data_IF_606773555226
#
_entry.id   IF_606773555226
#
_cell.length_a   1.000
_cell.length_b   1.000
_cell.length_c   1.000
_cell.angle_alpha   90.00
_cell.angle_beta   90.00
_cell.angle_gamma   90.00
#
_symmetry.space_group_name_H-M   'P 1'
#
loop_
_entity.id
_entity.type
_entity.pdbx_description
1 polymer ?
#
# COMPACT_ATOMS: atom_id res chain seq x y z
N UNK A 1 17.62 29.36 -3.77
CA UNK A 1 16.59 28.91 -4.22
C UNK A 1 15.07 29.70 -4.35
N UNK A 2 14.43 29.65 -5.86
CA UNK A 2 13.34 30.53 -5.94
C UNK A 2 12.38 29.94 -5.32
N UNK A 3 11.89 31.15 -4.36
CA UNK A 3 10.32 30.60 -3.66
C UNK A 3 9.38 30.44 -4.54
N UNK A 4 8.80 29.06 -4.19
CA UNK A 4 8.04 28.55 -4.75
C UNK A 4 6.66 28.51 -3.82
N UNK A 5 5.50 28.08 -4.61
CA UNK A 5 3.95 27.91 -3.79
C UNK A 5 3.76 26.40 -3.80
N UNK A 6 3.86 25.59 -2.65
CA UNK A 6 3.73 24.28 -2.24
C UNK A 6 2.57 23.97 -1.61
N UNK A 7 1.92 23.18 -2.18
CA UNK A 7 0.39 22.65 -1.57
C UNK A 7 0.70 21.34 -0.91
N UNK A 8 0.77 21.09 1.10
CA UNK A 8 0.92 20.17 1.76
C UNK A 8 -0.37 19.13 1.56
N UNK A 9 -0.46 18.19 1.43
CA UNK A 9 -1.07 17.29 1.91
C UNK A 9 -0.89 17.09 3.28
N UNK A 10 -2.13 17.46 4.32
CA UNK A 10 -1.48 17.61 5.80
C UNK A 10 -3.04 16.39 6.08
N UNK A 11 -2.49 15.47 6.44
CA UNK A 11 -3.33 14.30 7.32
C UNK A 11 -3.27 14.30 8.72
N UNK A 12 -3.10 15.47 9.22
CA UNK A 12 -2.85 15.29 11.21
C UNK A 12 -1.83 14.03 11.45
N UNK A 13 -1.34 13.65 10.30
CA UNK A 13 0.00 12.98 11.11
C UNK A 13 1.44 13.75 11.52
N UNK A 14 2.03 13.38 11.72
CA UNK A 14 3.51 14.17 11.83
C UNK A 14 4.38 13.57 10.72
N UNK A 15 4.37 12.98 9.95
CA UNK A 15 5.27 13.17 8.71
C UNK A 15 4.40 14.42 8.03
N UNK A 16 3.27 14.27 7.97
CA UNK A 16 2.73 15.20 6.59
C UNK A 16 3.13 16.92 7.59
N UNK A 17 3.21 17.06 8.76
CA UNK A 17 3.70 17.79 9.68
C UNK A 17 5.14 18.83 9.15
N UNK A 18 5.84 18.08 9.61
CA UNK A 18 7.25 17.82 9.61
C UNK A 18 7.55 18.35 7.91
N UNK A 19 6.90 17.89 6.85
CA UNK A 19 7.09 18.04 5.55
C UNK A 19 6.61 19.68 5.68
N UNK A 20 5.69 20.33 6.31
CA UNK A 20 5.29 21.28 5.74
C UNK A 20 5.65 22.39 6.50
N UNK A 21 6.65 21.79 7.77
CA UNK A 21 8.08 22.25 8.04
C UNK A 21 9.43 22.82 7.52
N UNK A 22 9.76 21.49 7.22
CA UNK A 22 10.55 21.78 6.27
C UNK A 22 10.64 23.03 5.04
N UNK A 23 9.58 22.59 4.27
CA UNK A 23 9.52 23.60 3.13
C UNK A 23 9.16 24.89 3.62
N UNK A 24 8.52 25.11 4.88
CA UNK A 24 8.64 26.76 5.33
C UNK A 24 10.12 27.12 5.34
N UNK A 25 10.61 26.16 6.13
CA UNK A 25 12.23 26.81 6.46
C UNK A 25 13.36 26.61 5.47
N UNK A 26 12.84 25.93 4.24
CA UNK A 26 13.61 26.53 3.29
C UNK A 26 13.11 27.72 2.37
N UNK A 27 12.07 28.50 2.72
CA UNK A 27 11.55 29.98 2.22
C UNK A 27 10.15 29.56 1.69
N UNK A 28 9.79 28.40 0.96
CA UNK A 28 8.38 28.32 0.64
C UNK A 28 7.05 28.87 0.93
N UNK A 29 6.75 29.19 0.45
CA UNK A 29 5.16 29.56 0.67
C UNK A 29 4.50 27.77 0.56
N UNK A 30 4.07 27.74 1.38
CA UNK A 30 3.35 26.44 2.35
C UNK A 30 1.97 26.78 2.58
N UNK A 31 1.12 25.96 2.05
CA UNK A 31 -0.52 25.93 2.25
C UNK A 31 -0.81 24.78 2.49
N UNK A 32 -1.26 24.18 3.50
CA UNK A 32 -2.19 22.92 3.85
C UNK A 32 -3.45 22.26 3.02
N UNK A 33 -3.74 21.20 3.11
CA UNK A 33 -4.65 21.04 2.59
C UNK A 33 -5.21 19.19 3.14
N UNK A 34 -5.88 19.39 4.19
CA UNK A 34 -6.66 18.46 4.62
C UNK A 34 -7.70 17.84 3.51
N UNK A 35 -7.38 16.46 2.97
CA UNK A 35 -8.54 15.51 2.01
C UNK A 35 -9.22 15.04 3.33
N UNK A 36 -10.63 15.05 2.61
CA UNK A 36 -11.51 13.69 3.41
C UNK A 36 -11.64 13.16 2.44
N UNK A 37 -11.77 11.76 2.99
CA UNK A 37 -11.84 10.73 1.65
C UNK A 37 -13.03 9.41 1.96
N UNK A 38 -13.41 9.51 2.40
CA UNK A 38 -14.63 9.03 3.24
C UNK A 38 -16.08 9.68 3.87
N UNK A 39 -16.99 9.14 3.56
CA UNK A 39 -18.08 10.04 4.40
C UNK A 39 -19.12 9.18 4.71
N UNK A 40 -19.45 7.49 4.43
CA UNK A 40 -20.37 6.74 4.99
C UNK A 40 -20.75 6.55 6.42
N UNK A 41 -19.65 6.92 7.18
CA UNK A 41 -19.12 6.51 8.60
C UNK A 41 -19.27 7.84 9.18
N UNK A 42 -19.48 8.97 9.10
CA UNK A 42 -19.41 10.23 9.57
C UNK A 42 -19.77 10.03 10.89
N UNK A 43 -21.21 9.91 11.43
CA UNK A 43 -21.52 9.80 12.76
C UNK A 43 -21.14 8.41 13.58
N UNK A 44 -20.03 7.87 12.95
CA UNK A 44 -19.73 6.35 13.81
C UNK A 44 -18.08 6.69 14.70
N UNK A 45 -18.11 5.84 15.52
CA UNK A 45 -17.20 6.16 16.79
C UNK A 45 -16.04 5.86 16.36
N UNK A 46 -15.83 5.33 14.92
CA UNK A 46 -14.67 4.67 13.90
C UNK A 46 -14.50 5.91 12.88
N UNK A 47 -15.44 7.37 12.60
CA UNK A 47 -14.33 8.25 12.27
C UNK A 47 -13.43 9.24 12.74
N UNK A 48 -12.62 8.61 12.36
CA UNK A 48 -11.02 9.40 12.75
C UNK A 48 -11.22 10.82 12.27
N UNK A 49 -12.31 11.05 10.80
CA UNK A 49 -11.82 12.34 10.18
C UNK A 49 -11.97 13.84 10.58
N UNK A 50 -12.81 13.91 11.78
CA UNK A 50 -12.87 15.23 12.41
C UNK A 50 -11.67 15.46 13.37
N UNK A 51 -10.85 14.19 13.96
CA UNK A 51 -9.94 14.68 14.66
C UNK A 51 -9.17 14.76 13.94
N UNK A 52 -8.84 14.29 13.17
CA UNK A 52 -7.41 13.91 12.05
C UNK A 52 -7.46 15.47 11.29
N UNK A 53 -8.47 15.48 11.02
CA UNK A 53 -8.55 17.39 10.58
C UNK A 53 -8.51 18.58 11.49
N UNK A 54 -8.58 18.06 13.24
CA UNK A 54 -8.70 19.27 13.54
C UNK A 54 -6.71 19.12 14.40
N UNK A 55 -6.41 17.95 14.53
CA UNK A 55 -4.58 17.57 14.14
C UNK A 55 -3.88 18.59 13.61
N UNK A 56 -4.64 18.58 12.00
CA UNK A 56 -4.15 18.82 11.08
C UNK A 56 -4.24 20.98 11.55
N UNK A 57 -4.77 20.93 11.82
CA UNK A 57 -5.94 22.61 11.64
C UNK A 57 -4.45 22.89 12.89
N UNK A 58 -4.59 21.76 14.30
CA UNK A 58 -3.99 22.65 15.19
C UNK A 58 -1.92 22.52 14.76
N UNK A 59 -1.74 21.66 13.52
CA UNK A 59 0.24 22.07 12.92
C UNK A 59 -0.47 23.32 12.07
N UNK A 60 -1.07 23.73 11.54
CA UNK A 60 -1.11 24.93 10.55
C UNK A 60 -0.96 26.06 11.29
N UNK A 61 -1.50 26.44 12.64
CA UNK A 61 -1.77 27.43 13.24
C UNK A 61 -0.01 27.32 13.93
N UNK A 62 0.40 26.26 14.59
CA UNK A 62 1.71 26.40 14.83
C UNK A 62 2.76 26.91 14.05
N UNK A 63 2.75 25.99 13.13
CA UNK A 63 3.07 26.45 12.01
C UNK A 63 3.22 27.56 10.93
N UNK A 64 2.23 28.43 11.46
CA UNK A 64 1.38 29.38 10.95
C UNK A 64 1.10 29.35 9.48
N UNK A 65 0.31 28.64 8.47
CA UNK A 65 0.17 28.14 7.32
C UNK A 65 -1.09 28.41 7.34
N UNK A 66 -1.80 28.28 5.93
CA UNK A 66 -3.39 28.40 5.83
C UNK A 66 -3.51 26.66 5.67
N UNK A 67 -4.76 26.71 5.63
CA UNK A 67 -5.26 25.22 5.65
C UNK A 67 -6.73 25.07 4.95
N UNK A 68 -6.77 24.25 4.23
CA UNK A 68 -8.15 24.16 3.17
C UNK A 68 -8.87 22.45 3.83
N UNK A 69 -10.08 22.35 3.68
CA UNK A 69 -10.62 21.09 4.09
C UNK A 69 -10.83 21.00 2.74
N UNK A 70 -10.81 19.73 1.95
CA UNK A 70 -11.51 19.43 0.40
C UNK A 70 -11.81 18.00 0.88
N UNK A 71 -12.74 17.66 0.20
CA UNK A 71 -14.35 16.85 0.15
C UNK A 71 -13.19 15.62 -1.42
N UNK A 72 -12.88 14.70 -0.95
CA UNK A 72 -12.64 13.92 -2.22
C UNK A 72 -13.28 12.44 -1.99
N UNK A 73 -14.16 12.69 -1.19
CA UNK A 73 -15.00 11.00 -0.79
C UNK A 73 -15.88 10.86 -2.08
N UNK A 74 -16.27 11.45 -3.25
CA UNK A 74 -16.90 10.45 -4.23
C UNK A 74 -15.56 10.20 -5.18
N UNK A 75 -14.59 10.98 -5.45
CA UNK A 75 -13.47 10.47 -6.65
C UNK A 75 -13.20 9.06 -5.32
N UNK A 76 -12.74 8.87 -4.11
CA UNK A 76 -12.56 8.08 -3.75
C UNK A 76 -13.32 6.47 -4.00
N UNK A 77 -14.69 7.15 -3.96
CA UNK A 77 -15.61 5.69 -3.61
C UNK A 77 -15.54 5.07 -5.31
N UNK A 78 -15.73 6.47 -6.39
CA UNK A 78 -15.58 5.85 -7.32
C UNK A 78 -14.60 4.99 -8.26
N UNK A 79 -13.61 5.58 -7.55
CA UNK A 79 -12.38 5.60 -8.37
C UNK A 79 -11.24 3.96 -7.95
N UNK A 80 -11.18 4.28 -6.31
CA UNK A 80 -10.57 3.44 -5.07
C UNK A 80 -11.58 2.44 -4.91
N UNK A 81 -12.62 2.64 -3.98
CA UNK A 81 -13.47 1.86 -3.55
C UNK A 81 -14.47 0.79 -4.11
N UNK A 82 -14.54 1.34 -5.24
CA UNK A 82 -15.41 0.40 -6.51
C UNK A 82 -14.37 -0.31 -6.94
N UNK A 83 -13.34 -0.38 -6.91
CA UNK A 83 -12.33 -1.05 -8.16
C UNK A 83 -11.82 -2.45 -7.14
N UNK A 84 -11.55 -2.16 -5.84
CA UNK A 84 -11.11 -2.32 -4.33
C UNK A 84 -12.36 -3.42 -4.11
N UNK A 85 -13.73 -3.56 -4.24
CA UNK A 85 -14.92 -4.40 -3.92
C UNK A 85 -15.19 -5.39 -4.93
N UNK A 86 -14.24 -5.04 -6.72
CA UNK A 86 -14.11 -5.55 -7.81
C UNK A 86 -13.41 -7.06 -7.23
N UNK A 87 -12.24 -6.65 -7.12
CA UNK A 87 -11.23 -7.33 -6.89
C UNK A 87 -11.11 -8.54 -5.03
N UNK A 88 -12.38 -7.98 -4.57
CA UNK A 88 -12.43 -9.31 -3.80
C UNK A 88 -13.57 -9.55 -3.93
N UNK A 89 -14.58 -9.36 -4.78
CA UNK A 89 -15.66 -10.11 -5.52
C UNK A 89 -15.01 -11.54 -6.16
N UNK A 90 -13.96 -10.87 -6.82
CA UNK A 90 -12.92 -12.04 -8.15
C UNK A 90 -12.25 -12.74 -7.32
N UNK A 91 -12.14 -13.12 -5.85
CA UNK A 91 -11.40 -13.82 -4.90
C UNK A 91 -9.84 -13.63 -4.74
N UNK A 92 -9.69 -12.28 -5.27
CA UNK A 92 -8.36 -11.46 -5.32
C UNK A 92 -8.00 -10.56 -4.05
N UNK A 93 -6.88 -10.26 -3.99
CA UNK A 93 -6.98 -9.34 -2.47
C UNK A 93 -6.09 -8.21 -2.67
N UNK A 94 -6.46 -7.02 -3.26
CA UNK A 94 -6.50 -5.89 -3.67
C UNK A 94 -5.42 -4.77 -2.58
N UNK A 95 -5.00 -3.88 -2.95
CA UNK A 95 -3.98 -3.24 -2.04
C UNK A 95 -4.74 -1.57 -2.65
N UNK A 96 -5.56 -0.92 -1.28
CA UNK A 96 -6.47 0.46 -1.93
C UNK A 96 -5.21 1.53 -1.70
N UNK A 97 -4.45 1.23 -0.91
CA UNK A 97 -3.05 2.26 -0.48
C UNK A 97 -2.45 3.07 -1.90
N UNK A 98 -2.24 1.71 -2.66
CA UNK A 98 -1.43 1.70 -4.00
C UNK A 98 -2.71 2.64 -5.10
N UNK A 99 -4.03 2.27 -5.27
CA UNK A 99 -4.82 3.02 -5.74
C UNK A 99 -5.00 4.31 -5.57
N UNK A 100 -5.14 4.57 -3.88
CA UNK A 100 -5.53 5.83 -3.21
C UNK A 100 -4.48 6.80 -3.77
N UNK A 101 -3.46 6.30 -3.15
CA UNK A 101 -2.04 7.18 -4.23
C UNK A 101 -2.29 7.60 -5.88
N UNK A 102 -2.39 6.72 -6.78
CA UNK A 102 -2.67 7.16 -7.56
C UNK A 102 -3.65 8.20 -8.23
N UNK A 103 -4.73 7.47 -7.88
CA UNK A 103 -6.28 8.46 -8.13
C UNK A 103 -5.96 9.39 -7.26
N UNK A 104 -6.02 9.10 -6.12
CA UNK A 104 -6.67 10.88 -5.25
C UNK A 104 -5.44 11.40 -4.79
N UNK A 105 -4.63 11.06 -3.92
CA UNK A 105 -3.78 11.85 -4.14
C UNK A 105 -2.39 12.71 -4.56
N UNK A 106 -1.99 12.19 -5.68
CA UNK A 106 -1.16 11.89 -6.82
C UNK A 106 -1.97 12.73 -8.30
N UNK A 107 -3.52 12.46 -8.63
CA UNK A 107 -4.34 12.88 -9.32
C UNK A 107 -5.02 13.98 -8.66
N UNK A 108 -6.29 13.38 -8.45
CA UNK A 108 -7.58 14.49 -7.52
C UNK A 108 -6.76 15.51 -6.89
N UNK A 109 -5.98 15.37 -6.06
CA UNK A 109 -5.44 16.25 -5.06
C UNK A 109 -4.18 17.14 -5.38
N UNK A 110 -3.46 16.54 -6.66
CA UNK A 110 -2.21 17.42 -7.47
C UNK A 110 -3.26 18.30 -8.60
N UNK A 111 -4.20 17.89 -9.34
CA UNK A 111 -5.18 18.67 -10.02
C UNK A 111 -5.55 20.03 -9.49
N UNK A 112 -6.44 19.74 -8.32
CA UNK A 112 -6.76 20.60 -7.23
C UNK A 112 -5.89 21.96 -6.83
N UNK A 113 -4.81 20.91 -6.18
CA UNK A 113 -3.17 22.24 -6.01
C UNK A 113 -3.33 22.62 -7.17
N UNK A 114 -2.94 22.66 -8.03
CA UNK A 114 -2.34 22.91 -9.43
C UNK A 114 -3.43 23.89 -10.15
N UNK A 115 -4.61 24.19 -9.69
CA UNK A 115 -5.87 24.82 -10.14
C UNK A 115 -6.01 25.92 -8.79
N UNK A 116 -5.20 25.83 -7.15
CA UNK A 116 -4.69 26.75 -6.57
C UNK A 116 -3.59 27.73 -7.11
N UNK A 117 -2.94 27.30 -8.01
CA UNK A 117 -2.04 28.14 -8.84
C UNK A 117 -0.73 27.72 -7.31
N UNK A 118 -0.73 26.21 -6.92
CA UNK A 118 0.92 25.53 -7.15
C UNK A 118 1.56 25.58 -7.94
N UNK A 119 3.02 25.77 -7.49
CA UNK A 119 4.22 25.15 -8.15
C UNK A 119 4.39 23.74 -8.12
N UNK A 120 3.79 23.25 -6.62
CA UNK A 120 4.01 21.41 -6.65
C UNK A 120 3.15 21.45 -5.42
N UNK A 121 3.44 20.03 -5.27
CA UNK A 121 2.69 19.45 -4.01
C UNK A 121 4.15 18.66 -3.38
N UNK A 122 3.82 18.77 -1.72
CA UNK A 122 4.25 17.62 -1.41
C UNK A 122 3.56 16.66 -0.14
N UNK A 123 4.31 15.45 0.04
CA UNK A 123 2.94 14.89 0.97
C UNK A 123 4.34 14.03 1.99
N UNK A 124 4.29 13.49 3.21
CA UNK A 124 4.53 12.99 4.41
C UNK A 124 5.43 11.23 3.59
N UNK A 125 5.07 11.01 2.54
CA UNK A 125 5.93 9.57 2.61
C UNK A 125 6.92 9.45 2.32
N UNK A 126 7.88 8.97 2.95
CA UNK A 126 9.06 8.28 2.67
C UNK A 126 9.03 7.40 1.18
N UNK A 127 9.12 8.15 0.29
CA UNK A 127 10.22 8.52 -0.82
C UNK A 127 11.08 9.09 -1.17
N UNK A 128 11.72 9.15 -1.87
CA UNK A 128 12.52 10.16 -2.77
C UNK A 128 12.39 10.40 -4.63
N UNK A 129 12.33 11.62 -4.65
CA UNK A 129 11.99 11.81 -6.42
C UNK A 129 13.38 12.81 -6.67
N UNK A 130 14.10 12.39 -7.63
CA UNK A 130 15.10 12.98 -8.43
C UNK A 130 14.90 13.18 -9.85
N UNK A 131 15.87 14.44 -10.26
CA UNK A 131 15.52 14.58 -12.11
C UNK A 131 16.96 13.93 -12.36
N UNK A 132 16.68 13.06 -13.71
CA UNK A 132 17.83 12.24 -13.64
C UNK A 132 18.68 13.26 -15.06
N UNK A 133 19.67 13.82 -15.10
CA UNK A 133 19.86 14.50 -16.70
C UNK A 133 20.59 13.36 -17.67
N UNK A 134 20.93 12.14 -17.72
CA UNK A 134 20.96 11.54 -18.38
C UNK A 134 19.74 11.14 -19.25
N UNK A 135 18.66 10.49 -18.49
CA UNK A 135 17.53 10.07 -19.29
C UNK A 135 16.72 11.41 -19.07
N UNK A 136 16.97 12.36 -18.65
CA UNK A 136 15.91 14.17 -19.05
C UNK A 136 14.28 12.83 -18.28
N UNK A 137 14.25 12.28 -17.38
CA UNK A 137 13.32 12.44 -16.33
C UNK A 137 13.41 12.02 -15.14
N UNK A 138 12.13 12.17 -14.58
CA UNK A 138 12.18 11.94 -12.68
C UNK A 138 12.20 10.37 -12.06
N UNK A 139 12.78 10.21 -11.51
CA UNK A 139 12.89 8.96 -11.08
C UNK A 139 12.04 9.07 -9.42
N UNK A 140 11.40 7.93 -8.86
CA UNK A 140 11.17 7.58 -7.95
C UNK A 140 12.06 6.77 -6.93
N UNK A 141 12.55 6.91 -5.91
CA UNK A 141 13.22 6.17 -5.11
C UNK A 141 12.54 5.85 -3.90
N UNK A 142 13.33 4.83 -3.13
CA UNK A 142 13.52 4.41 -2.46
C UNK A 142 13.67 5.22 -0.88
N UNK A 143 12.88 5.77 0.29
CA UNK A 143 12.86 6.30 0.92
C UNK A 143 14.72 5.87 1.61
N UNK A 144 14.94 7.02 2.12
CA UNK A 144 16.57 6.71 2.98
C UNK A 144 16.18 5.80 4.94
N UNK A 145 14.72 5.97 5.18
CA UNK A 145 14.55 4.81 6.30
C UNK A 145 13.81 3.36 5.86
N UNK A 146 14.71 2.14 5.27
CA UNK A 146 14.19 1.22 4.42
C UNK A 146 12.97 0.45 5.78
N UNK A 147 13.09 0.82 6.95
CA UNK A 147 11.66 0.66 7.60
C UNK A 147 10.97 1.25 7.48
N UNK A 148 10.85 2.22 7.10
CA UNK A 148 9.68 3.24 6.08
C UNK A 148 9.04 3.04 5.00
N UNK A 149 10.51 2.95 4.09
CA UNK A 149 10.21 2.93 2.69
C UNK A 149 8.81 2.76 2.02
N UNK A 150 8.32 3.78 1.51
CA UNK A 150 6.58 3.72 0.85
C UNK A 150 6.55 3.76 -0.79
N UNK A 151 7.84 3.81 -1.08
CA UNK A 151 7.92 3.75 -2.96
C UNK A 151 6.96 2.39 -3.30
N UNK A 152 7.16 1.67 -2.70
CA UNK A 152 6.20 0.65 -2.91
C UNK A 152 4.32 0.92 -3.54
N UNK A 153 4.40 1.70 -2.43
CA UNK A 153 2.63 2.36 -1.95
C UNK A 153 2.63 3.47 -4.05
N UNK A 154 3.73 4.05 -4.31
CA UNK A 154 3.86 4.93 -5.22
C UNK A 154 4.40 4.39 -6.69
N UNK A 155 4.79 3.50 -7.00
CA UNK A 155 4.86 2.15 -8.28
C UNK A 155 4.27 2.92 -9.65
N UNK A 156 2.67 3.07 -9.15
CA UNK A 156 2.17 3.78 -10.39
C UNK A 156 1.76 5.59 -10.63
N UNK A 157 3.20 5.91 -10.33
CA UNK A 157 3.53 7.42 -10.51
C UNK A 157 3.89 7.62 -11.73
N UNK A 158 3.54 8.57 -12.63
CA UNK A 158 4.04 8.66 -13.58
C UNK A 158 4.78 10.18 -13.90
N UNK A 159 5.33 10.54 -14.96
CA UNK A 159 6.37 11.35 -14.83
C UNK A 159 5.77 13.44 -15.11
N UNK A 160 4.50 13.14 -15.01
CA UNK A 160 3.28 14.16 -15.12
C UNK A 160 3.14 14.45 -13.12
N UNK A 161 3.38 13.43 -12.63
CA UNK A 161 2.94 13.60 -11.08
C UNK A 161 4.26 13.57 -10.31
N UNK A 162 5.43 13.09 -10.43
CA UNK A 162 6.23 12.93 -10.06
C UNK A 162 7.43 14.38 -9.91
N UNK A 163 7.22 14.59 -11.27
CA UNK A 163 7.95 16.45 -11.64
C UNK A 163 7.39 17.06 -10.83
N UNK A 164 5.93 17.22 -10.55
CA UNK A 164 5.16 17.94 -9.85
C UNK A 164 4.90 18.09 -8.16
N UNK A 165 5.70 16.90 -7.71
CA UNK A 165 5.61 16.11 -6.46
C UNK A 165 7.10 16.16 -5.43
N UNK A 166 7.43 16.72 -4.15
CA UNK A 166 7.90 16.62 -3.41
C UNK A 166 7.50 15.37 -2.23
N UNK A 167 9.01 14.97 -1.55
CA UNK A 167 9.00 13.90 -0.47
C UNK A 167 10.04 14.24 0.47
N UNK A 168 9.87 15.56 1.19
CA UNK A 168 10.79 16.22 2.23
C UNK A 168 11.69 14.90 3.29
N UNK A 169 10.41 14.28 4.03
CA UNK A 169 10.60 13.15 4.86
C UNK A 169 10.96 12.00 4.25
N UNK A 170 11.57 11.87 2.92
CA UNK A 170 11.91 10.58 2.22
C UNK A 170 13.45 10.70 2.51
N UNK A 171 14.40 12.10 2.76
CA UNK A 171 15.60 12.11 2.61
C UNK A 171 16.05 11.83 3.88
N UNK A 172 14.60 11.81 5.36
CA UNK A 172 15.24 11.43 6.60
C UNK A 172 14.83 9.96 7.18
N UNK A 173 15.00 9.39 8.64
CA UNK A 173 14.78 8.54 9.18
C UNK A 173 13.41 9.00 10.08
N UNK A 174 12.71 8.26 10.82
CA UNK A 174 11.59 8.11 11.45
C UNK A 174 12.16 8.64 12.21
N UNK A 175 13.03 8.91 12.66
CA UNK A 175 13.77 8.99 14.55
C UNK A 175 13.90 10.35 14.08
N UNK A 176 14.49 10.66 13.16
CA UNK A 176 14.53 12.50 13.13
C UNK A 176 13.20 13.08 12.73
N UNK A 177 12.26 12.83 12.15
CA UNK A 177 11.06 13.45 11.62
C UNK A 177 10.15 13.38 12.98
N UNK A 178 10.55 12.39 13.99
CA UNK A 178 10.14 12.63 15.60
C UNK A 178 11.18 13.41 16.68
N UNK A 179 12.04 14.02 16.32
CA UNK A 179 12.83 14.46 16.77
C UNK A 179 12.60 16.16 16.30
N UNK A 180 12.72 16.31 15.19
CA UNK A 180 11.94 17.42 14.65
C UNK A 180 10.40 17.85 15.04
N UNK A 181 9.51 16.92 15.07
CA UNK A 181 8.60 17.15 15.59
C UNK A 181 8.06 17.72 17.09
N UNK A 182 9.06 17.46 17.90
CA UNK A 182 9.29 17.66 19.50
C UNK A 182 10.03 19.03 19.79
N UNK A 183 11.04 19.14 19.12
CA UNK A 183 11.63 20.14 18.65
C UNK A 183 11.06 21.68 18.75
N UNK A 184 9.89 21.34 17.58
CA UNK A 184 9.21 22.45 17.26
C UNK A 184 7.50 22.41 17.95
N UNK A 185 7.40 21.71 18.33
CA UNK A 185 6.40 21.58 20.02
C UNK A 185 5.31 21.36 18.83
N UNK A 186 5.33 20.51 17.76
CA UNK A 186 3.97 19.51 17.54
C UNK A 186 3.03 19.03 18.52
N UNK A 187 1.65 19.73 18.56
CA UNK A 187 0.96 18.83 18.91
C UNK A 187 0.82 17.34 19.10
N UNK A 188 0.83 16.87 17.79
CA UNK A 188 1.06 15.57 17.18
C UNK A 188 2.01 15.07 17.45
N UNK A 189 3.32 15.19 17.74
CA UNK A 189 4.45 14.87 17.90
C UNK A 189 4.61 13.39 18.31
N UNK A 190 4.10 12.75 19.54
CA UNK A 190 4.14 11.56 20.09
C UNK A 190 2.75 10.94 19.79
N UNK A 191 1.81 11.27 18.68
CA UNK A 191 0.76 10.79 17.65
C UNK A 191 1.43 8.99 16.95
N UNK A 192 0.56 8.02 17.26
CA UNK A 192 1.39 6.85 16.91
C UNK A 192 0.97 6.93 15.00
N UNK A 193 1.87 6.12 14.33
CA UNK A 193 1.58 6.07 12.81
C UNK A 193 0.49 5.31 12.58
N UNK A 194 -0.61 5.88 11.40
CA UNK A 194 -1.77 5.05 11.32
C UNK A 194 -1.28 3.87 10.87
N UNK A 195 -1.96 2.82 11.35
CA UNK A 195 -2.28 1.29 10.78
C UNK A 195 -3.47 1.30 10.51
N UNK A 196 -3.54 0.89 9.16
CA UNK A 196 -4.89 0.12 8.45
C UNK A 196 -5.01 0.99 7.04
N UNK A 197 -5.94 0.30 6.18
CA UNK A 197 -6.25 1.15 5.61
C UNK A 197 -6.46 2.79 5.93
N UNK A 198 -6.04 3.16 4.54
CA UNK A 198 -6.08 4.87 4.54
C UNK A 198 -7.97 4.59 4.57
N UNK A 199 -8.32 5.97 5.55
CA UNK A 199 -9.95 6.74 5.23
C UNK A 199 -10.40 5.25 5.85
N UNK A 200 -10.81 4.37 5.95
CA UNK A 200 -11.12 2.58 6.62
C UNK A 200 -11.00 3.43 8.14
N UNK A 201 -9.92 3.75 8.67
CA UNK A 201 -9.22 3.49 10.04
C UNK A 201 -8.50 2.85 11.01
N UNK A 202 -8.84 2.27 11.88
CA UNK A 202 -8.44 1.27 13.05
C UNK A 202 -9.81 0.33 12.89
N UNK A 203 -10.47 0.17 11.98
CA UNK A 203 -11.71 -0.50 12.49
C UNK A 203 -11.30 -2.38 12.45
N UNK A 204 -12.42 -3.11 12.71
CA UNK A 204 -11.74 -4.41 12.31
C UNK A 204 -12.49 -4.87 10.76
N UNK A 205 -11.46 -4.71 10.03
CA UNK A 205 -11.57 -4.94 8.89
C UNK A 205 -12.58 -5.72 8.02
N UNK A 206 -13.01 -7.02 8.31
CA UNK A 206 -13.65 -8.22 8.06
C UNK A 206 -15.30 -7.22 8.70
N UNK A 207 -15.15 -6.81 9.66
CA UNK A 207 -16.80 -5.81 9.90
C UNK A 207 -17.20 -5.10 8.64
N UNK A 208 -16.29 -4.11 8.79
CA UNK A 208 -16.30 -3.30 7.46
C UNK A 208 -16.77 -4.02 6.07
N UNK A 209 -15.90 -5.11 5.82
CA UNK A 209 -16.11 -5.10 4.42
C UNK A 209 -17.81 -6.13 4.36
N UNK A 210 -17.84 -6.81 5.70
CA UNK A 210 -19.52 -7.22 5.65
C UNK A 210 -20.57 -6.52 5.30
N UNK A 211 -20.50 -5.17 5.28
CA UNK A 211 -21.09 -4.26 4.69
C UNK A 211 -21.54 -3.99 3.39
N UNK A 212 -20.67 -4.74 2.35
CA UNK A 212 -20.59 -4.33 1.31
C UNK A 212 -20.42 -6.00 0.37
N UNK A 213 -19.69 -6.77 1.05
CA UNK A 213 -19.43 -7.92 0.37
C UNK A 213 -20.35 -9.00 1.15
N UNK A 214 -21.30 -9.85 0.48
CA UNK A 214 -22.13 -11.12 0.84
C UNK A 214 -20.82 -12.14 1.23
N UNK A 215 -21.63 -12.78 2.67
CA UNK A 215 -20.97 -13.85 3.49
C UNK A 215 -21.14 -15.12 2.57
N UNK A 216 -20.26 -15.52 1.78
CA UNK A 216 -20.60 -17.13 1.37
C UNK A 216 -19.79 -18.16 2.10
N UNK A 217 -20.47 -18.74 3.25
CA UNK A 217 -19.65 -19.82 3.90
C UNK A 217 -19.10 -20.70 2.80
N UNK A 218 -17.87 -21.66 2.91
CA UNK A 218 -17.72 -22.97 2.52
C UNK A 218 -16.38 -23.62 3.33
N UNK A 219 -16.43 -25.00 2.94
CA UNK A 219 -15.41 -25.81 3.38
C UNK A 219 -14.07 -25.16 3.63
N UNK A 220 -13.21 -25.37 5.04
CA UNK A 220 -11.90 -25.28 5.02
C UNK A 220 -11.08 -26.51 4.93
N UNK A 221 -10.51 -26.94 3.59
CA UNK A 221 -9.42 -28.26 3.54
C UNK A 221 -8.21 -28.12 3.70
N UNK A 222 -7.38 -29.09 4.13
CA UNK A 222 -6.56 -29.53 3.79
C UNK A 222 -5.35 -30.17 2.42
N UNK A 223 -4.48 -30.01 1.97
CA UNK A 223 -3.97 -30.83 1.27
C UNK A 223 -4.13 -32.46 0.73
N UNK A 224 -4.89 -33.08 2.14
CA UNK A 224 -5.29 -34.28 1.80
C UNK A 224 -6.78 -34.31 1.56
N UNK A 225 -7.71 -33.19 1.48
CA UNK A 225 -9.43 -32.86 1.40
C UNK A 225 -9.74 -32.84 2.16
N UNK A 226 -9.07 -33.18 3.82
CA UNK A 226 -9.47 -33.39 4.59
C UNK A 226 -10.51 -32.07 5.20
N UNK A 227 -11.72 -31.91 5.74
CA UNK A 227 -12.77 -30.63 6.24
C UNK A 227 -12.33 -30.30 7.70
N UNK A 228 -11.30 -29.21 7.55
CA UNK A 228 -10.92 -28.85 8.84
C UNK A 228 -11.70 -28.08 9.66
N UNK A 229 -12.63 -27.31 8.77
CA UNK A 229 -14.03 -26.06 9.37
C UNK A 229 -14.94 -25.67 8.52
N UNK A 230 -14.99 -24.55 8.42
CA UNK A 230 -15.77 -23.86 7.83
C UNK A 230 -15.31 -22.15 7.32
N UNK A 231 -15.07 -21.45 6.55
CA UNK A 231 -14.91 -20.33 6.25
C UNK A 231 -16.47 -19.50 6.38
N UNK A 232 -16.00 -18.17 6.52
CA UNK A 232 -16.85 -17.24 6.28
C UNK A 232 -16.94 -16.16 5.12
N UNK A 233 -16.60 -16.60 3.89
CA UNK A 233 -16.14 -17.00 2.61
C UNK A 233 -15.02 -16.25 2.44
N UNK A 234 -14.64 -16.63 0.83
CA UNK A 234 -13.25 -16.47 0.32
C UNK A 234 -12.67 -14.92 0.22
N UNK A 235 -13.75 -14.59 0.53
CA UNK A 235 -12.73 -12.64 0.09
C UNK A 235 -12.43 -12.35 1.14
N UNK A 236 -12.37 -12.36 2.17
CA UNK A 236 -12.12 -12.62 3.84
C UNK A 236 -10.73 -12.85 4.05
N UNK A 237 -9.83 -13.65 2.95
CA UNK A 237 -8.99 -15.00 3.23
C UNK A 237 -8.06 -13.76 2.06
N UNK A 238 -6.45 -14.19 2.78
CA UNK A 238 -5.46 -13.77 1.67
C UNK A 238 -4.17 -14.79 2.16
N UNK A 239 -3.61 -15.29 0.89
CA UNK A 239 -2.57 -16.36 0.50
C UNK A 239 -1.59 -15.86 1.94
N UNK A 240 -0.87 -16.85 2.41
CA UNK A 240 -0.49 -17.23 3.70
C UNK A 240 -0.97 -16.41 4.92
N UNK A 241 -2.19 -16.37 5.04
CA UNK A 241 -2.79 -15.97 6.17
C UNK A 241 -2.64 -16.56 7.23
N UNK A 242 -2.64 -16.75 8.47
CA UNK A 242 -2.11 -17.17 9.50
C UNK A 242 -3.86 -17.51 10.71
N UNK A 243 -3.80 -16.02 11.01
CA UNK A 243 -4.86 -15.49 11.81
C UNK A 243 -6.38 -15.76 11.39
N UNK A 244 -7.16 -15.89 12.21
CA UNK A 244 -8.57 -15.92 11.84
C UNK A 244 -9.41 -17.26 11.32
N UNK A 245 -8.66 -18.00 11.27
CA UNK A 245 -8.93 -19.15 10.18
C UNK A 245 -9.79 -20.00 11.24
N UNK A 246 -10.08 -20.09 12.44
CA UNK A 246 -10.85 -20.62 13.19
C UNK A 246 -10.83 -22.18 13.34
N UNK A 247 -9.78 -22.66 12.72
CA UNK A 247 -9.20 -24.04 12.66
C UNK A 247 -8.20 -24.52 14.19
N UNK A 248 -8.19 -23.23 14.60
CA UNK A 248 -7.25 -23.68 15.88
C UNK A 248 -7.32 -25.10 16.96
N UNK A 249 -6.50 -26.05 17.24
CA UNK A 249 -6.72 -26.95 18.08
C UNK A 249 -7.08 -28.43 17.48
N UNK A 250 -7.39 -28.39 15.83
CA UNK A 250 -7.45 -29.70 15.21
C UNK A 250 -6.53 -30.84 15.23
N UNK A 251 -6.32 -31.56 16.53
CA UNK A 251 -5.38 -32.60 16.58
C UNK A 251 -6.00 -33.93 16.03
N UNK A 252 -4.75 -34.46 15.73
CA UNK A 252 -5.39 -36.19 14.86
C UNK A 252 -5.49 -36.66 16.49
N UNK A 253 -6.30 -37.38 16.07
CA UNK A 253 -6.22 -38.22 17.38
C UNK A 253 -5.67 -39.30 17.05
N UNK A 254 -4.57 -39.77 18.20
CA UNK A 254 -3.37 -40.54 18.17
C UNK A 254 -1.71 -39.94 18.12
N UNK A 255 -1.81 -38.91 17.25
CA UNK A 255 -0.59 -38.14 17.16
C UNK A 255 0.17 -38.71 18.81
N UNK A 256 1.65 -38.79 18.83
CA UNK A 256 2.87 -39.32 19.60
C UNK A 256 3.34 -37.91 19.67
N UNK A 257 3.73 -37.22 20.92
CA UNK A 257 4.51 -35.40 21.17
C UNK A 257 5.74 -35.74 20.12
N UNK A 258 6.18 -35.16 19.37
CA UNK A 258 7.46 -35.43 18.72
C UNK A 258 6.79 -35.14 17.51
N UNK A 259 6.26 -35.04 16.83
CA UNK A 259 6.32 -35.19 15.16
C UNK A 259 5.34 -33.88 14.92
N UNK A 260 5.90 -33.22 13.76
CA UNK A 260 5.78 -32.07 13.32
C UNK A 260 4.47 -31.00 13.27
N UNK A 261 3.32 -31.98 14.05
CA UNK A 261 1.68 -31.26 14.17
C UNK A 261 1.67 -30.51 14.81
N UNK A 262 2.12 -29.57 15.15
CA UNK A 262 2.05 -28.30 15.70
C UNK A 262 2.48 -26.97 15.06
N UNK A 263 3.25 -27.25 13.87
CA UNK A 263 3.28 -26.26 12.80
C UNK A 263 1.92 -25.21 12.89
N UNK A 264 1.76 -23.93 12.90
CA UNK A 264 1.14 -23.35 12.40
C UNK A 264 0.12 -23.52 10.91
N UNK A 265 -1.55 -23.52 10.65
CA UNK A 265 -2.29 -23.30 9.62
C UNK A 265 -1.67 -21.84 8.76
N UNK A 266 -1.35 -21.99 7.56
CA UNK A 266 -1.32 -21.15 6.63
C UNK A 266 -2.88 -21.47 5.54
N UNK A 267 -3.24 -20.25 4.55
CA UNK A 267 -4.06 -19.82 3.35
C UNK A 267 -3.02 -20.72 2.26
N UNK A 268 -3.33 -21.47 2.07
CA UNK A 268 -2.50 -21.56 0.06
C UNK A 268 -3.31 -21.27 -0.48
N UNK A 269 -4.41 -21.69 -0.70
CA UNK A 269 -5.16 -21.46 -2.47
C UNK A 269 -6.89 -21.01 -1.83
N UNK A 270 -7.29 -20.21 -2.35
CA UNK A 270 -8.90 -20.39 -2.88
C UNK A 270 -9.09 -20.62 -3.71
N UNK A 271 -10.16 -21.59 -3.77
CA UNK A 271 -10.89 -22.18 -4.87
C UNK A 271 -12.47 -21.65 -5.04
N UNK A 272 -12.40 -20.71 -5.84
CA UNK A 272 -13.94 -20.10 -6.42
C UNK A 272 -14.22 -20.90 -7.19
N UNK A 273 -14.39 -21.92 -7.94
CA UNK A 273 -15.04 -22.65 -7.85
C UNK A 273 -16.22 -23.63 -7.07
N UNK A 274 -15.25 -24.02 -6.14
CA UNK A 274 -15.88 -25.29 -5.31
C UNK A 274 -16.08 -24.34 -4.06
N UNK A 275 -15.44 -23.07 -4.40
CA UNK A 275 -16.09 -22.37 -2.71
C UNK A 275 -15.44 -22.95 -1.36
N UNK A 276 -13.77 -22.96 -1.72
CA UNK A 276 -13.06 -24.03 -0.87
C UNK A 276 -11.76 -22.90 -0.36
N UNK A 277 -11.94 -23.13 0.96
CA UNK A 277 -10.22 -22.33 1.19
C UNK A 277 -9.14 -23.30 1.90
N UNK A 278 -8.28 -24.00 0.83
CA UNK A 278 -7.47 -24.75 1.00
C UNK A 278 -6.43 -24.02 2.12
N UNK A 279 -5.73 -24.82 3.12
CA UNK A 279 -4.76 -24.70 3.88
C UNK A 279 -3.96 -25.57 4.59
N UNK A 280 -2.44 -25.33 4.61
CA UNK A 280 -1.20 -26.33 4.58
C UNK A 280 -0.86 -25.57 6.05
N UNK A 281 0.14 -26.73 6.66
CA UNK A 281 1.02 -26.32 8.15
C UNK A 281 1.92 -26.66 7.31
N UNK A 282 2.71 -25.40 8.37
CA UNK A 282 3.92 -24.57 8.30
C UNK A 282 4.49 -23.86 7.18
N UNK A 283 5.38 -23.03 7.28
CA UNK A 283 5.16 -21.99 6.86
C UNK A 283 5.99 -22.15 5.48
N UNK A 284 6.95 -23.44 5.17
CA UNK A 284 7.74 -23.94 4.59
C UNK A 284 7.12 -24.69 3.28
N UNK A 285 6.13 -24.95 3.40
CA UNK A 285 5.05 -25.67 2.89
C UNK A 285 5.15 -25.53 1.37
N UNK A 286 5.20 -26.49 0.47
CA UNK A 286 5.26 -26.12 -0.84
C UNK A 286 4.13 -25.57 -1.88
N UNK A 287 3.32 -25.58 -1.38
CA UNK A 287 2.00 -24.47 -2.12
C UNK A 287 2.18 -23.34 -1.73
N UNK A 288 2.95 -23.05 -0.28
CA UNK A 288 2.95 -21.55 -0.40
C UNK A 288 4.75 -20.79 -1.00
N UNK A 289 5.38 -21.48 -1.58
CA UNK A 289 6.52 -21.22 -2.51
C UNK A 289 6.28 -21.27 -3.80
N UNK A 290 6.85 -19.66 -4.63
CA UNK A 290 6.73 -19.87 -5.64
C UNK A 290 7.68 -19.32 -6.69
N UNK A 291 8.22 -19.51 -7.83
CA UNK A 291 8.76 -19.76 -8.71
C UNK A 291 9.03 -18.36 -9.63
N UNK A 292 7.71 -18.14 -10.17
CA UNK A 292 7.28 -17.09 -11.22
C UNK A 292 6.48 -16.51 -10.90
N UNK A 293 5.77 -15.05 -11.54
CA UNK A 293 4.74 -14.50 -11.27
C UNK A 293 4.61 -14.12 -12.58
N UNK A 294 2.92 -13.92 -13.03
CA UNK A 294 2.80 -13.10 -14.23
C UNK A 294 1.87 -11.75 -13.73
N UNK A 295 1.70 -10.59 -14.27
CA UNK A 295 1.39 -9.46 -13.68
C UNK A 295 0.82 -8.39 -14.73
N UNK A 296 -0.18 -8.03 -14.58
CA UNK A 296 -1.36 -7.34 -15.93
C UNK A 296 -1.21 -6.13 -14.89
N UNK A 297 -1.97 -5.28 -16.05
CA UNK A 297 -1.94 -3.26 -15.12
C UNK A 297 -0.74 -2.98 -15.19
N UNK A 298 0.31 -2.84 -15.95
CA UNK A 298 1.99 -2.34 -15.27
C UNK A 298 1.55 -0.99 -15.46
N UNK A 299 2.26 -0.47 -14.94
CA UNK A 299 2.54 1.20 -14.98
C UNK A 299 4.04 1.33 -14.40
N UNK A 300 4.85 2.25 -15.39
CA UNK A 300 6.22 2.47 -15.44
C UNK A 300 6.28 3.74 -15.40
N UNK A 301 7.23 4.73 -14.16
CA UNK A 301 7.84 5.65 -13.76
C UNK A 301 8.38 6.18 -14.85
N UNK A 302 8.82 5.18 -15.44
CA UNK A 302 9.37 6.16 -16.66
C UNK A 302 8.72 6.63 -17.82
N UNK A 303 7.46 6.51 -17.88
CA UNK A 303 7.04 5.91 -19.40
C UNK A 303 7.04 4.96 -19.80
N UNK A 304 8.06 3.69 -19.86
CA UNK A 304 8.23 3.23 -20.60
C UNK A 304 8.60 1.67 -19.74
N UNK A 305 8.32 0.56 -20.11
CA UNK A 305 8.80 -0.63 -19.64
C UNK A 305 10.40 -0.93 -19.83
N UNK A 306 10.78 -1.52 -18.55
CA UNK A 306 12.61 -1.85 -18.48
C UNK A 306 12.76 -2.89 -19.56
N UNK A 307 14.14 -2.95 -20.05
CA UNK A 307 14.41 -3.15 -21.03
C UNK A 307 14.91 -5.30 -20.23
N UNK A 308 14.28 -5.80 -20.68
CA UNK A 308 14.13 -7.29 -20.02
C UNK A 308 15.56 -7.87 -19.51
N UNK A 309 15.17 -8.31 -18.80
CA UNK A 309 16.51 -8.73 -17.75
C UNK A 309 16.89 -8.87 -16.38
N UNK A 310 18.00 -8.70 -15.44
CA UNK A 310 17.77 -8.76 -14.17
C UNK A 310 16.86 -7.51 -13.43
N UNK A 311 16.28 -7.39 -12.65
CA UNK A 311 15.79 -6.65 -11.96
C UNK A 311 15.45 -7.35 -10.39
N UNK A 312 15.23 -6.04 -9.48
CA UNK A 312 15.37 -6.91 -8.60
C UNK A 312 13.32 -6.62 -7.92
N UNK A 313 12.54 -7.40 -6.84
CA UNK A 313 11.24 -6.93 -7.25
C UNK A 313 10.51 -7.61 -5.83
N UNK A 314 9.61 -6.56 -5.33
CA UNK A 314 9.08 -6.67 -4.28
C UNK A 314 7.40 -7.32 -4.44
N UNK A 315 6.95 -8.41 -3.92
CA UNK A 315 5.26 -9.04 -4.22
C UNK A 315 4.44 -8.51 -3.16
N UNK A 316 5.06 -7.83 -1.71
CA UNK A 316 4.04 -7.22 -1.09
C UNK A 316 5.14 -6.16 -0.35
N UNK A 317 4.51 -5.23 0.33
CA UNK A 317 5.33 -4.07 0.87
C UNK A 317 5.75 -5.24 2.59
N UNK A 318 6.91 -4.09 2.89
CA UNK A 318 8.02 -4.53 3.94
C UNK A 318 8.45 -5.69 3.33
N UNK A 319 8.53 -6.35 1.88
CA UNK A 319 9.44 -7.47 2.07
C UNK A 319 11.13 -7.18 1.48
N UNK A 320 12.09 -7.77 1.55
CA UNK A 320 13.07 -7.01 1.14
C UNK A 320 13.02 -7.42 -0.64
N UNK A 321 13.83 -6.86 -1.17
CA UNK A 321 13.78 -6.90 -2.96
C UNK A 321 14.20 -8.38 -2.81
N UNK A 322 13.69 -8.94 -3.70
CA UNK A 322 14.08 -10.58 -4.60
C UNK A 322 14.74 -10.09 -6.19
N UNK A 323 15.65 -10.78 -6.23
CA UNK A 323 16.33 -10.50 -7.65
C UNK A 323 15.56 -11.90 -8.26
N UNK A 324 15.15 -11.09 -9.76
CA UNK A 324 14.54 -11.97 -10.47
C UNK A 324 14.54 -11.71 -11.99
N UNK A 325 14.39 -12.31 -12.97
CA UNK A 325 14.30 -11.67 -14.16
C UNK A 325 13.05 -11.42 -14.93
N UNK A 326 12.95 -10.38 -15.54
CA UNK A 326 11.83 -9.46 -15.80
C UNK A 326 12.05 -9.74 -17.48
N UNK A 327 10.66 -10.21 -17.82
CA UNK A 327 10.22 -10.61 -19.14
C UNK A 327 8.68 -9.34 -19.96
N UNK A 328 8.84 -8.99 -20.73
CA UNK A 328 7.68 -8.50 -21.36
C UNK A 328 6.44 -10.04 -21.13
N UNK A 329 5.23 -9.69 -21.47
CA UNK A 329 4.16 -10.12 -21.47
C UNK A 329 3.98 -10.62 -23.00
N UNK A 330 2.67 -11.42 -23.06
CA UNK A 330 2.24 -12.01 -24.27
C UNK A 330 1.23 -10.01 -24.85
N UNK A 331 0.64 -9.88 -24.02
CA UNK A 331 -0.28 -8.95 -24.30
C UNK A 331 0.62 -7.26 -23.68
N UNK A 332 -0.15 -6.20 -24.52
CA UNK A 332 0.77 -4.93 -23.64
C UNK A 332 0.07 -4.83 -21.83
N UNK A 333 0.96 -3.88 -21.94
CA UNK A 333 0.63 -4.12 -20.14
C UNK A 333 0.72 -5.17 -19.13
N UNK A 334 1.60 -6.36 -19.58
CA UNK A 334 1.46 -7.57 -19.01
C UNK A 334 2.94 -7.68 -18.93
N UNK A 335 3.43 -8.20 -17.94
CA UNK A 335 4.86 -9.01 -17.40
C UNK A 335 5.03 -10.14 -16.59
N UNK A 336 6.24 -11.13 -16.99
CA UNK A 336 6.36 -11.92 -15.99
C UNK A 336 7.78 -11.63 -15.22
N UNK A 337 7.77 -12.45 -14.01
CA UNK A 337 9.04 -12.16 -13.26
C UNK A 337 9.34 -13.99 -13.06
N UNK A 338 10.82 -14.17 -13.16
CA UNK A 338 11.02 -15.29 -12.89
C UNK A 338 11.89 -15.16 -11.89
N UNK A 339 11.95 -15.50 -10.62
CA UNK A 339 12.63 -15.23 -9.24
C UNK A 339 14.15 -16.08 -9.26
N UNK A 340 15.10 -16.17 -8.87
CA UNK A 340 16.06 -16.73 -8.40
C UNK A 340 16.20 -17.81 -7.42
N UNK A 341 15.10 -17.22 -6.27
CA UNK A 341 14.75 -17.67 -4.88
C UNK A 341 13.36 -17.98 -4.84
N UNK A 342 13.10 -18.83 -4.54
CA UNK A 342 11.26 -19.12 -3.79
C UNK A 342 10.42 -18.04 -3.40
N UNK A 343 9.77 -17.52 -3.89
CA UNK A 343 9.06 -16.56 -3.25
C UNK A 343 7.97 -16.59 -2.23
N UNK A 344 7.46 -16.69 -1.29
CA UNK A 344 6.29 -17.20 -0.17
C UNK A 344 5.32 -16.46 -0.69
N UNK A 345 4.61 -17.06 -0.56
CA UNK A 345 2.56 -17.01 -0.38
C UNK A 345 2.35 -15.60 -1.64
N UNK A 346 2.78 -15.82 -3.01
CA UNK A 346 2.75 -14.93 -3.88
C UNK A 346 1.43 -14.56 -4.30
N UNK A 347 0.89 -13.33 -4.09
CA UNK A 347 -1.18 -12.74 -3.95
C UNK A 347 -1.44 -12.51 -5.08
N UNK A 348 -2.30 -12.86 -5.73
CA UNK A 348 -3.36 -12.63 -6.84
C UNK A 348 -3.95 -10.99 -6.48
N UNK A 349 -4.05 -10.63 -7.11
CA UNK A 349 -4.13 -8.73 -6.95
C UNK A 349 -3.36 -8.07 -5.94
N UNK A 350 -2.20 -8.38 -5.57
CA UNK A 350 -1.07 -7.82 -4.82
C UNK A 350 -0.31 -6.84 -5.99
N UNK A 351 0.37 -6.09 -5.98
CA UNK A 351 1.72 -5.69 -6.58
C UNK A 351 2.77 -6.33 -7.05
N UNK A 352 3.14 -6.76 -7.86
CA UNK A 352 4.92 -6.57 -8.50
C UNK A 352 5.41 -5.56 -8.71
N UNK A 353 6.26 -4.99 -7.67
CA UNK A 353 7.01 -3.62 -7.64
C UNK A 353 8.15 -3.83 -8.22
N UNK A 354 9.08 -3.30 -9.38
CA UNK A 354 10.34 -3.44 -9.61
C UNK A 354 11.22 -2.37 -9.57
N UNK A 355 12.38 -2.83 -9.02
CA UNK A 355 13.54 -1.92 -8.50
C UNK A 355 14.75 -2.65 -9.49
N UNK A 356 15.24 -1.41 -9.69
CA UNK A 356 16.79 -1.29 -9.74
C UNK A 356 17.59 -0.31 -8.83
N UNK A 357 18.20 -1.20 -7.82
CA UNK A 357 18.83 -0.44 -6.81
C UNK A 357 17.69 0.37 -5.69
N UNK A 358 18.06 1.29 -5.62
CA UNK A 358 16.94 2.51 -5.29
C UNK A 358 15.80 2.79 -6.02
N UNK A 359 16.21 3.00 -7.43
CA UNK A 359 15.31 3.40 -8.30
C UNK A 359 14.27 2.60 -8.46
N UNK A 360 12.68 2.81 -8.03
CA UNK A 360 11.68 2.18 -8.38
C UNK A 360 10.84 2.42 -9.51
N UNK A 361 10.82 1.43 -10.74
CA UNK A 361 10.74 0.95 -11.96
C UNK A 361 9.79 1.31 -12.37
N UNK A 362 8.99 0.83 -11.46
CA UNK A 362 7.02 0.85 -11.58
C UNK A 362 6.32 -0.82 -11.54
N UNK A 363 5.27 -0.75 -11.95
CA UNK A 363 5.27 -2.57 -11.73
C UNK A 363 3.85 -2.78 -12.31
N UNK A 364 3.00 -4.10 -11.71
CA UNK A 364 1.68 -4.11 -12.11
C UNK A 364 0.91 -4.93 -11.04
N UNK A 365 -0.61 -5.19 -11.43
CA UNK A 365 -0.87 -6.55 -10.31
C UNK A 365 -0.76 -8.06 -10.74
N UNK A 366 -0.57 -8.64 -9.60
CA UNK A 366 -0.11 -9.93 -9.88
C UNK A 366 -1.44 -10.76 -10.43
N UNK A 367 -1.51 -11.08 -11.48
CA UNK A 367 -2.67 -12.42 -11.81
C UNK A 367 -2.37 -13.29 -11.09
N UNK A 368 -1.38 -14.34 -11.49
CA UNK A 368 -1.06 -15.38 -11.22
C UNK A 368 0.52 -15.81 -10.73
N UNK A 369 0.65 -16.66 -9.90
CA UNK A 369 1.86 -17.50 -9.50
C UNK A 369 1.98 -18.99 -10.11
N UNK A 370 3.47 -18.90 -10.42
CA UNK A 370 3.56 -20.58 -10.55
C UNK A 370 4.71 -20.99 -9.39
N UNK A 371 4.59 -22.31 -9.56
CA UNK A 371 5.70 -23.15 -8.70
C UNK A 371 6.98 -22.92 -9.08
#
# INVERSE_FOLDING_TARGET
MNKQRIVVGLSGGVDSAVTAHLLKQQGHEVVGIFMKNWEDDDDSEFCSSRQDFLDAASVADVLGIEIEHVNFAAEYKDRVFAEFLTEYQAGRTPNPDVLCNAEIKFKAFLDHAMRLGADRIATGHYARARFNPVTQKHELLKGLDPAKDQSYFLHRLNQAQISKTLFPVGELKKTEVRRIAEEIGLPNAKKKDSTGICFIGERPFREFLNRYISREPGPIKDERGRKLGTHVGLSFYTLGQRQGLGIGGVKEKGAQRGSGDHAPWFVARKDIPSNTLWVVQGHDHPWLQYRRLSADSASWVSGAAPTPGPVAAKTRYRQADAGCQYQDGAAAGTFALDFSELQWAITPGQSAVLYDGDVCLGGGLIASAEH
#
